data_IF_903304346017
#
_entry.id   IF_903304346017
#
_cell.length_a   1.000
_cell.length_b   1.000
_cell.length_c   1.000
_cell.angle_alpha   90.00
_cell.angle_beta   90.00
_cell.angle_gamma   90.00
#
_symmetry.space_group_name_H-M   'P 1'
#
loop_
_entity.id
_entity.type
_entity.pdbx_description
1 polymer ?
#
# COMPACT_ATOMS: atom_id res chain seq x y z
N UNK A 1 14.03 11.28 47.43
CA UNK A 1 13.25 12.28 46.08
C UNK A 1 12.97 11.20 44.70
N UNK A 2 13.75 10.32 43.87
CA UNK A 2 13.96 10.00 42.61
C UNK A 2 12.68 9.15 42.03
N UNK A 3 12.04 8.66 43.08
CA UNK A 3 10.57 7.70 43.10
C UNK A 3 9.70 8.24 41.75
N UNK A 4 9.57 9.22 42.16
CA UNK A 4 8.38 10.13 41.24
C UNK A 4 8.73 10.33 39.80
N UNK A 5 9.58 10.45 39.75
CA UNK A 5 10.05 11.05 38.26
C UNK A 5 10.51 9.26 37.14
N UNK A 6 10.60 8.11 38.12
CA UNK A 6 11.07 7.17 37.47
C UNK A 6 9.77 6.69 37.02
N UNK A 7 8.38 6.76 37.57
CA UNK A 7 6.89 6.65 37.45
C UNK A 7 6.43 7.35 36.19
N UNK A 8 6.83 8.65 36.24
CA UNK A 8 6.84 9.50 34.86
C UNK A 8 7.16 9.12 33.77
N UNK A 9 8.78 8.95 34.26
CA UNK A 9 8.96 8.24 32.82
C UNK A 9 9.13 7.06 32.14
N UNK A 10 8.63 6.49 32.91
CA UNK A 10 7.79 4.74 32.58
C UNK A 10 6.00 4.93 31.90
N UNK A 11 5.47 5.79 32.40
CA UNK A 11 4.34 6.47 31.91
C UNK A 11 4.04 7.06 30.49
N UNK A 12 5.54 7.82 30.83
CA UNK A 12 5.63 8.38 29.23
C UNK A 12 5.97 7.45 28.09
N UNK A 13 6.82 6.43 28.75
CA UNK A 13 7.43 5.95 27.74
C UNK A 13 6.22 4.68 27.35
N UNK A 14 5.61 4.29 28.20
CA UNK A 14 4.32 3.03 27.59
C UNK A 14 3.31 4.15 26.76
N UNK A 15 3.40 5.17 26.79
CA UNK A 15 2.17 6.42 26.03
C UNK A 15 2.96 6.03 24.80
N UNK A 16 4.33 6.25 24.73
CA UNK A 16 4.73 6.51 23.35
C UNK A 16 4.87 5.01 22.76
N UNK A 17 4.96 4.40 22.88
CA UNK A 17 5.03 2.57 22.44
C UNK A 17 3.46 2.29 22.09
N UNK A 18 2.96 3.18 22.97
CA UNK A 18 1.15 2.83 21.97
C UNK A 18 1.31 4.04 20.68
N UNK A 19 1.79 4.52 20.42
CA UNK A 19 2.10 5.44 19.46
C UNK A 19 2.51 4.80 18.04
N UNK A 20 2.58 3.57 18.06
CA UNK A 20 3.35 2.78 16.59
C UNK A 20 2.04 2.46 15.66
N UNK A 21 2.53 3.18 14.31
CA UNK A 21 1.63 3.20 13.07
C UNK A 21 0.79 2.02 13.05
N UNK A 22 -0.62 1.93 13.63
CA UNK A 22 -2.02 1.41 13.76
C UNK A 22 -2.32 2.05 12.05
N UNK A 23 -1.57 2.72 10.99
CA UNK A 23 -1.94 3.46 9.76
C UNK A 23 -1.26 2.79 8.55
N UNK A 24 -0.78 1.59 9.13
CA UNK A 24 -0.38 0.42 7.77
C UNK A 24 -1.64 0.04 7.00
N UNK A 25 -1.23 0.26 5.69
CA UNK A 25 -2.67 0.19 4.54
C UNK A 25 -1.64 0.01 3.25
N UNK A 26 -2.46 -1.23 2.82
CA UNK A 26 -1.91 -1.13 1.19
C UNK A 26 -2.02 -0.31 0.14
N UNK A 27 -0.99 0.13 -0.88
CA UNK A 27 -1.51 1.04 -1.91
C UNK A 27 -1.25 0.59 -2.91
N UNK A 28 -2.57 0.56 -3.88
CA UNK A 28 -2.40 0.24 -5.48
C UNK A 28 -1.74 1.54 -6.16
N UNK A 29 -0.97 1.47 -6.76
CA UNK A 29 -0.14 1.86 -7.43
C UNK A 29 -0.14 1.86 -8.84
N UNK A 30 -0.92 2.12 -10.03
CA UNK A 30 -1.37 2.24 -11.33
C UNK A 30 -0.14 2.66 -11.95
N UNK A 31 0.43 2.70 -12.97
CA UNK A 31 1.39 3.60 -13.69
C UNK A 31 0.82 3.83 -15.04
N UNK A 32 0.06 3.07 -15.39
CA UNK A 32 -0.79 2.80 -16.66
C UNK A 32 -2.12 2.29 -16.81
N UNK A 33 -3.47 3.35 -16.47
CA UNK A 33 -4.50 2.73 -16.47
C UNK A 33 -5.10 2.61 -17.59
N UNK A 34 -4.83 2.96 -18.85
CA UNK A 34 -5.27 3.01 -20.21
C UNK A 34 -4.08 2.91 -20.96
N UNK A 35 -4.34 1.80 -21.72
CA UNK A 35 -3.55 2.07 -23.13
C UNK A 35 -4.27 1.69 -23.89
N UNK A 36 -3.76 2.63 -25.19
CA UNK A 36 -4.86 2.72 -26.47
C UNK A 36 -3.68 1.71 -27.24
N UNK A 37 -4.47 0.88 -28.06
CA UNK A 37 -3.79 -0.03 -29.17
C UNK A 37 -3.98 1.02 -29.94
N UNK A 38 -2.46 0.93 -31.26
CA UNK A 38 -2.11 1.39 -32.78
C UNK A 38 -3.32 0.78 -33.18
N UNK A 39 -3.31 1.44 -34.88
CA UNK A 39 -4.43 0.75 -35.48
C UNK A 39 -3.08 -0.32 -36.00
N UNK A 40 -4.08 -1.61 -36.63
CA UNK A 40 -3.45 -2.88 -36.38
C UNK A 40 -4.29 -3.71 -37.85
N UNK A 41 -3.55 -4.43 -38.17
CA UNK A 41 -3.98 -5.33 -39.46
C UNK A 41 -5.19 -6.41 -38.80
N UNK A 42 -6.56 -6.16 -39.56
CA UNK A 42 -7.02 -7.13 -39.40
C UNK A 42 -6.82 -8.76 -38.90
N UNK A 43 -6.92 -9.93 -37.83
CA UNK A 43 -6.06 -10.59 -37.63
C UNK A 43 -5.54 -10.95 -36.82
N UNK A 44 -5.01 -9.74 -36.65
CA UNK A 44 -3.86 -9.40 -34.99
C UNK A 44 -3.89 -9.67 -33.85
N UNK A 45 -3.05 -10.97 -32.93
CA UNK A 45 -3.58 -10.67 -31.92
C UNK A 45 -3.08 -9.52 -30.59
N UNK A 46 -4.02 -8.93 -30.21
CA UNK A 46 -3.48 -7.67 -29.28
C UNK A 46 -3.18 -8.17 -27.74
N UNK A 47 -2.10 -8.22 -27.50
CA UNK A 47 -1.74 -8.75 -25.89
C UNK A 47 -0.72 -7.23 -24.98
N UNK A 48 -1.45 -6.86 -24.27
CA UNK A 48 -0.99 -6.10 -23.12
C UNK A 48 -0.89 -6.79 -21.63
N UNK A 49 0.16 -5.88 -20.96
CA UNK A 49 0.57 -6.10 -19.93
C UNK A 49 0.52 -4.86 -18.68
N UNK A 50 -0.18 -4.70 -18.37
CA UNK A 50 -0.05 -3.92 -16.97
C UNK A 50 0.33 -4.00 -15.74
N UNK A 51 1.38 -3.34 -15.17
CA UNK A 51 2.06 -3.97 -13.86
C UNK A 51 2.11 -2.69 -12.63
N UNK A 52 1.53 -3.71 -11.78
CA UNK A 52 1.28 -3.12 -10.41
C UNK A 52 1.93 -3.24 -9.59
N UNK A 53 2.16 -2.04 -8.58
CA UNK A 53 2.95 -1.62 -7.38
C UNK A 53 2.43 -1.30 -6.28
N UNK A 54 2.58 -2.29 -5.31
CA UNK A 54 2.31 -1.64 -3.92
C UNK A 54 3.31 -0.61 -3.26
N UNK A 55 2.71 0.19 -3.22
CA UNK A 55 3.23 1.80 -2.74
C UNK A 55 2.90 1.83 -1.07
N UNK A 56 2.27 1.08 -0.97
CA UNK A 56 2.11 0.95 0.64
C UNK A 56 3.01 0.54 1.87
N UNK A 57 2.40 0.43 3.25
CA UNK A 57 3.65 -0.19 4.19
C UNK A 57 2.64 -1.18 4.50
N UNK A 58 1.51 -2.27 3.85
CA UNK A 58 1.19 -3.32 4.33
C UNK A 58 0.92 -4.07 2.88
N UNK A 59 0.54 -5.44 3.01
CA UNK A 59 0.44 -6.58 2.34
C UNK A 59 -0.77 -6.36 1.38
N UNK A 60 -0.24 -6.01 0.20
CA UNK A 60 -1.91 -5.87 -0.83
C UNK A 60 -2.51 -7.00 -1.73
N UNK A 61 -3.37 -7.69 -1.66
CA UNK A 61 -4.02 -8.91 -1.59
C UNK A 61 -5.28 -7.93 -3.22
N UNK A 62 -5.44 -8.84 -4.14
CA UNK A 62 -5.87 -8.62 -5.40
C UNK A 62 -7.08 -9.77 -5.28
N UNK A 63 -8.40 -9.85 -4.99
CA UNK A 63 -9.25 -10.61 -4.63
C UNK A 63 -10.09 -10.55 -5.88
N UNK A 64 -10.12 -9.36 -6.75
CA UNK A 64 -11.28 -10.01 -7.89
C UNK A 64 -10.84 -9.06 -8.60
N UNK A 65 -10.48 -9.87 -10.27
CA UNK A 65 -10.20 -8.94 -11.10
C UNK A 65 -11.59 -9.20 -12.26
N UNK A 66 -12.28 -7.86 -12.78
CA UNK A 66 -13.36 -7.81 -13.71
C UNK A 66 -12.75 -7.36 -14.94
N UNK A 67 -13.16 -8.04 -16.09
CA UNK A 67 -12.92 -7.30 -17.57
C UNK A 67 -14.17 -5.99 -17.46
N UNK A 68 -13.82 -5.40 -18.33
CA UNK A 68 -14.51 -4.06 -18.50
C UNK A 68 -15.20 -4.21 -19.91
#
# INVERSE_FOLDING_TARGET
MPLKSISFICFFLIFCLSALPLWAKPILHVPERVYTFDTLPEGSIITHRFIFHNTGDSELRILKVSPG
#
